data_IF_009077245285
#
_entry.id   IF_009077245285
#
_cell.length_a   1.000
_cell.length_b   1.000
_cell.length_c   1.000
_cell.angle_alpha   90.00
_cell.angle_beta   90.00
_cell.angle_gamma   90.00
#
_symmetry.space_group_name_H-M   'P 1'
#
loop_
_entity.id
_entity.type
_entity.pdbx_description
1 polymer ?
#
# COMPACT_ATOMS: atom_id res chain seq x y z
N UNK A 1 -33.28 55.17 -42.93
CA UNK A 1 -33.89 54.12 -43.73
C UNK A 1 -32.62 52.39 -43.82
N UNK A 2 -32.59 51.73 -43.01
CA UNK A 2 -31.79 50.58 -43.41
C UNK A 2 -32.70 49.58 -43.84
N UNK A 3 -32.23 48.80 -44.57
CA UNK A 3 -33.00 47.88 -45.03
C UNK A 3 -31.90 46.35 -44.67
N UNK A 4 -33.24 45.99 -43.78
CA UNK A 4 -32.21 44.36 -43.32
C UNK A 4 -32.28 43.48 -44.60
N UNK A 5 -31.27 42.81 -45.10
CA UNK A 5 -31.81 41.71 -45.85
C UNK A 5 -32.26 40.26 -45.50
N UNK A 6 -33.40 39.69 -46.23
CA UNK A 6 -34.14 38.71 -46.05
C UNK A 6 -33.47 37.17 -45.92
N UNK A 7 -32.57 36.77 -45.25
CA UNK A 7 -32.10 35.36 -44.80
C UNK A 7 -33.28 34.20 -44.96
N UNK A 8 -33.27 33.72 -45.61
CA UNK A 8 -34.07 32.00 -45.32
C UNK A 8 -33.34 31.20 -44.14
N UNK A 9 -33.79 31.17 -43.24
CA UNK A 9 -33.80 30.31 -42.60
C UNK A 9 -34.29 29.08 -42.72
N UNK A 10 -34.09 28.04 -42.55
CA UNK A 10 -34.35 26.44 -42.48
C UNK A 10 -35.01 25.94 -41.15
N UNK A 11 -36.15 26.06 -41.13
CA UNK A 11 -37.19 25.43 -40.67
C UNK A 11 -36.71 24.65 -38.96
N UNK A 12 -35.54 24.10 -38.56
CA UNK A 12 -35.16 23.76 -37.64
C UNK A 12 -34.40 24.27 -36.50
N UNK A 13 -34.28 25.52 -36.81
CA UNK A 13 -33.70 27.04 -35.96
C UNK A 13 -34.66 27.07 -34.60
N UNK A 14 -36.15 26.86 -34.57
CA UNK A 14 -37.35 27.01 -33.71
C UNK A 14 -36.71 26.87 -32.14
N UNK A 15 -35.97 26.16 -31.89
CA UNK A 15 -35.56 25.26 -30.48
C UNK A 15 -35.15 26.21 -29.73
N UNK A 16 -33.90 26.78 -30.38
CA UNK A 16 -32.47 27.30 -30.12
C UNK A 16 -33.33 28.84 -29.36
N UNK A 17 -34.27 29.57 -29.67
CA UNK A 17 -35.08 30.72 -29.65
C UNK A 17 -35.80 31.22 -28.12
N UNK A 18 -36.26 29.91 -28.18
CA UNK A 18 -37.11 29.27 -27.14
C UNK A 18 -36.12 29.36 -25.27
N UNK A 19 -35.17 28.69 -25.70
CA UNK A 19 -33.61 28.63 -24.23
C UNK A 19 -33.11 29.74 -23.99
N UNK A 20 -33.22 31.24 -24.80
CA UNK A 20 -32.81 31.91 -24.39
C UNK A 20 -33.98 32.88 -23.54
N UNK A 21 -35.09 33.09 -23.86
CA UNK A 21 -36.25 33.31 -23.47
C UNK A 21 -36.68 33.30 -21.94
N UNK A 22 -36.21 31.35 -21.90
CA UNK A 22 -36.55 30.92 -20.27
C UNK A 22 -35.24 31.59 -19.71
N UNK A 23 -34.29 31.59 -20.20
CA UNK A 23 -32.87 31.90 -19.29
C UNK A 23 -33.27 33.68 -18.79
N UNK A 24 -33.78 34.63 -19.45
CA UNK A 24 -33.81 36.29 -19.45
C UNK A 24 -35.13 36.22 -18.63
N UNK A 25 -35.84 35.29 -18.12
CA UNK A 25 -37.15 35.66 -17.26
C UNK A 25 -36.41 35.01 -15.95
N UNK A 26 -35.49 34.03 -15.72
CA UNK A 26 -34.70 33.53 -14.22
C UNK A 26 -33.70 34.84 -13.65
N UNK A 27 -33.46 35.32 -14.76
CA UNK A 27 -32.27 36.58 -14.52
C UNK A 27 -33.13 38.44 -13.71
N UNK A 28 -34.21 38.22 -13.81
CA UNK A 28 -35.11 39.11 -13.65
C UNK A 28 -35.63 38.92 -11.99
N UNK A 29 -35.36 37.92 -11.21
CA UNK A 29 -35.49 38.03 -9.65
C UNK A 29 -33.74 38.39 -9.02
N UNK A 30 -34.02 39.50 -8.69
CA UNK A 30 -32.97 39.61 -7.51
C UNK A 30 -32.41 39.04 -6.53
N UNK A 31 -31.59 38.41 -6.43
CA UNK A 31 -31.30 37.77 -4.98
C UNK A 31 -31.19 39.12 -4.00
N UNK A 32 -32.12 38.47 -2.67
CA UNK A 32 -32.13 39.01 -1.62
C UNK A 32 -30.50 39.29 -0.84
N UNK A 33 -30.58 40.48 0.02
CA UNK A 33 -29.27 40.61 0.74
C UNK A 33 -28.74 39.30 1.94
N UNK A 34 -30.31 38.81 2.65
CA UNK A 34 -30.06 37.60 3.12
C UNK A 34 -29.36 36.38 2.69
N UNK A 35 -30.21 36.53 1.15
CA UNK A 35 -30.17 34.95 0.42
C UNK A 35 -28.57 34.95 -0.27
N UNK A 36 -27.94 36.00 -0.38
CA UNK A 36 -26.46 36.05 -0.59
C UNK A 36 -25.86 35.56 0.87
N UNK A 37 -26.26 36.34 2.08
CA UNK A 37 -25.68 36.17 3.08
C UNK A 37 -25.84 34.92 3.77
N UNK A 38 -26.39 33.67 3.43
CA UNK A 38 -26.64 32.73 4.01
C UNK A 38 -25.33 31.96 2.98
N UNK A 39 -25.97 31.75 1.34
CA UNK A 39 -24.79 31.51 0.69
C UNK A 39 -23.33 31.71 1.00
N UNK A 40 -22.87 32.61 1.47
CA UNK A 40 -21.61 32.88 1.70
C UNK A 40 -21.04 32.19 2.76
N UNK A 41 -21.90 32.02 4.03
CA UNK A 41 -21.61 31.34 5.09
C UNK A 41 -21.27 29.67 4.74
N UNK A 42 -22.69 29.05 4.05
CA UNK A 42 -22.68 27.92 3.83
C UNK A 42 -21.23 27.79 3.09
N UNK A 43 -21.12 28.23 2.18
CA UNK A 43 -19.43 28.34 1.05
C UNK A 43 -18.37 28.15 2.14
N UNK A 44 -18.69 29.47 3.04
CA UNK A 44 -17.03 29.75 3.95
C UNK A 44 -17.02 28.15 5.30
N UNK A 45 -17.74 27.28 5.28
CA UNK A 45 -18.05 25.81 6.07
C UNK A 45 -17.66 25.35 5.85
N UNK A 46 -17.96 24.90 4.20
CA UNK A 46 -17.85 24.29 3.22
C UNK A 46 -15.82 24.29 2.68
N UNK A 47 -15.66 24.99 2.73
CA UNK A 47 -14.33 25.74 2.48
C UNK A 47 -13.32 25.19 3.36
N UNK A 48 -14.05 25.72 4.68
CA UNK A 48 -12.96 25.40 5.62
C UNK A 48 -12.62 23.98 6.39
N UNK A 49 -14.07 23.28 5.73
CA UNK A 49 -13.71 21.58 5.88
C UNK A 49 -13.30 20.83 5.08
N UNK A 50 -13.28 21.41 3.92
CA UNK A 50 -12.31 20.89 2.85
C UNK A 50 -11.14 20.96 3.02
N UNK A 51 -10.59 22.41 2.96
CA UNK A 51 -8.90 22.11 3.07
C UNK A 51 -8.31 21.48 4.48
N UNK A 52 -9.19 20.98 5.63
CA UNK A 52 -8.74 20.20 6.25
C UNK A 52 -8.28 19.14 6.14
N UNK A 53 -9.30 18.43 4.92
CA UNK A 53 -9.26 16.73 4.22
C UNK A 53 -8.26 16.87 3.38
N UNK A 54 -8.14 17.71 2.98
CA UNK A 54 -7.18 18.20 1.57
C UNK A 54 -5.80 17.78 2.16
N UNK A 55 -5.33 18.63 3.22
CA UNK A 55 -4.28 18.46 3.97
C UNK A 55 -3.72 17.14 4.03
N UNK A 56 -4.77 15.97 5.02
CA UNK A 56 -4.22 14.63 4.99
C UNK A 56 -3.95 13.80 3.87
N UNK A 57 -5.07 14.10 2.85
CA UNK A 57 -5.00 13.58 1.74
C UNK A 57 -3.89 13.50 0.99
N UNK A 58 -3.27 14.90 0.59
CA UNK A 58 -1.95 15.50 0.26
C UNK A 58 -0.92 14.52 0.91
N UNK A 59 -0.99 14.68 2.24
CA UNK A 59 0.31 13.38 3.14
C UNK A 59 -0.23 12.31 2.87
N UNK A 60 -1.56 11.84 2.88
CA UNK A 60 -1.24 9.91 2.35
C UNK A 60 -0.49 9.60 1.14
N UNK A 61 -1.00 10.90 -0.25
CA UNK A 61 -0.49 10.36 -1.27
C UNK A 61 1.09 10.48 -1.31
N UNK A 62 2.01 11.25 -0.57
CA UNK A 62 3.13 11.54 -0.92
C UNK A 62 3.68 10.61 -0.02
N UNK A 63 3.38 9.70 1.04
CA UNK A 63 3.69 8.16 1.90
C UNK A 63 3.53 7.33 0.34
N UNK A 64 2.47 7.14 -0.29
CA UNK A 64 2.20 6.20 -1.03
C UNK A 64 3.12 6.58 -2.22
N UNK A 65 3.46 7.63 -2.63
CA UNK A 65 4.05 7.90 -3.83
C UNK A 65 5.92 7.50 -3.74
N UNK A 66 6.30 7.81 -2.24
CA UNK A 66 7.70 7.40 -1.24
C UNK A 66 7.83 5.88 -1.39
N UNK A 67 6.39 5.37 -0.99
CA UNK A 67 6.85 3.35 -0.97
C UNK A 67 7.09 3.48 -2.40
N UNK A 68 6.19 3.87 -3.27
CA UNK A 68 6.49 3.26 -4.73
C UNK A 68 7.59 3.18 -5.73
N UNK A 69 8.31 4.74 -5.04
CA UNK A 69 9.70 4.83 -5.39
C UNK A 69 10.42 3.74 -4.95
N UNK A 70 10.16 4.10 -3.71
CA UNK A 70 10.93 2.94 -3.22
C UNK A 70 11.41 1.33 -3.07
N UNK A 71 10.10 1.30 -3.80
CA UNK A 71 10.06 -0.35 -4.55
C UNK A 71 9.91 -0.42 -5.64
N UNK A 72 10.65 0.43 -6.48
CA UNK A 72 10.76 0.59 -7.77
C UNK A 72 12.83 0.63 -7.96
N UNK A 73 13.21 1.42 -6.86
CA UNK A 73 14.80 1.55 -6.34
C UNK A 73 14.95 -0.16 -5.81
N UNK A 74 14.10 -0.35 -5.11
CA UNK A 74 14.65 -2.23 -4.49
C UNK A 74 14.35 -3.04 -5.88
N UNK A 75 13.27 -2.78 -6.78
CA UNK A 75 13.18 -3.55 -8.21
C UNK A 75 15.09 -3.08 -9.27
N UNK A 76 14.66 -1.98 -8.96
CA UNK A 76 16.00 -1.56 -9.99
C UNK A 76 17.33 -2.56 -9.31
N UNK A 77 17.66 -2.56 -8.05
CA UNK A 77 18.82 -3.25 -7.08
C UNK A 77 18.57 -4.77 -7.55
N UNK A 78 17.54 -5.13 -7.53
CA UNK A 78 16.97 -6.19 -7.60
C UNK A 78 17.71 -7.04 -8.64
N UNK A 79 17.49 -6.15 -10.08
CA UNK A 79 17.55 -6.43 -11.08
C UNK A 79 19.11 -6.64 -11.47
N UNK A 80 19.80 -5.19 -11.05
CA UNK A 80 21.36 -5.38 -11.21
C UNK A 80 21.88 -6.58 -10.55
N UNK A 81 21.64 -7.02 -9.22
CA UNK A 81 22.01 -8.82 -8.39
C UNK A 81 21.74 -9.83 -9.52
N UNK A 82 20.46 -10.00 -10.03
CA UNK A 82 20.18 -10.95 -11.09
C UNK A 82 20.92 -11.12 -12.14
N UNK A 83 21.18 -9.45 -12.87
CA UNK A 83 22.16 -9.62 -14.01
C UNK A 83 23.59 -9.50 -13.68
N UNK A 84 23.94 -10.04 -12.37
CA UNK A 84 25.47 -10.26 -12.15
C UNK A 84 25.97 -8.64 -12.73
N UNK A 85 25.35 -7.48 -12.56
CA UNK A 85 25.58 -6.42 -13.06
C UNK A 85 27.24 -5.36 -11.93
N UNK A 86 28.44 -5.68 -12.38
CA UNK A 86 29.91 -5.54 -11.96
C UNK A 86 29.99 -4.71 -11.95
N UNK A 87 30.01 -3.48 -10.87
CA UNK A 87 30.60 -2.43 -10.80
C UNK A 87 32.07 -2.26 -10.99
N UNK A 88 32.49 -1.27 -11.04
CA UNK A 88 34.38 -0.59 -11.75
C UNK A 88 34.84 -0.80 -9.78
N UNK A 89 36.06 -1.39 -10.18
CA UNK A 89 36.42 -2.06 -8.71
C UNK A 89 36.15 -3.04 -7.67
N UNK A 90 35.35 -3.94 -8.41
CA UNK A 90 34.73 -5.30 -8.10
C UNK A 90 35.57 -6.02 -8.52
N UNK A 91 36.03 -7.39 -7.80
CA UNK A 91 37.05 -8.24 -8.95
C UNK A 91 36.02 -9.21 -9.19
N UNK A 92 34.80 -9.82 -8.02
CA UNK A 92 33.96 -10.87 -8.41
C UNK A 92 32.94 -9.92 -7.56
N UNK A 93 31.73 -10.07 -7.69
CA UNK A 93 30.63 -9.48 -7.08
C UNK A 93 29.93 -10.83 -6.35
N UNK A 94 29.64 -10.58 -5.16
CA UNK A 94 29.08 -11.53 -4.22
C UNK A 94 27.56 -10.78 -3.82
N UNK A 95 26.61 -9.68 -4.04
CA UNK A 95 26.02 -9.39 -3.84
C UNK A 95 25.73 -7.85 -4.13
N UNK A 96 24.56 -7.27 -3.57
CA UNK A 96 24.10 -5.50 -3.56
C UNK A 96 23.50 -5.64 -2.21
N UNK A 97 24.14 -4.47 -1.23
CA UNK A 97 23.20 -3.99 -0.21
C UNK A 97 22.83 -2.57 -0.03
N UNK A 98 21.48 -2.64 0.13
CA UNK A 98 20.49 -1.83 0.42
C UNK A 98 20.58 -1.17 1.91
N UNK A 99 21.12 0.45 2.18
CA UNK A 99 20.89 0.75 3.29
C UNK A 99 20.01 1.66 3.48
N UNK A 100 19.30 1.55 4.44
CA UNK A 100 17.78 2.23 4.83
C UNK A 100 18.43 2.79 5.77
N UNK A 101 18.41 4.30 6.32
CA UNK A 101 19.03 4.48 7.73
C UNK A 101 17.53 5.75 7.81
N UNK A 102 17.24 5.43 9.22
CA UNK A 102 16.06 6.10 10.14
C UNK A 102 16.24 7.52 10.08
N UNK A 103 15.35 8.05 10.15
CA UNK A 103 15.10 9.58 9.97
C UNK A 103 15.91 10.42 8.94
N UNK A 104 16.31 9.57 7.86
CA UNK A 104 16.48 10.00 6.73
C UNK A 104 15.83 9.61 5.43
N UNK A 105 15.60 10.44 4.79
CA UNK A 105 14.98 10.60 3.83
C UNK A 105 16.06 10.07 2.27
N UNK A 106 16.82 9.30 2.38
CA UNK A 106 17.81 8.43 1.56
C UNK A 106 17.88 7.43 1.78
N UNK A 107 17.25 6.26 0.49
CA UNK A 107 18.64 4.73 0.37
C UNK A 107 19.91 4.71 -0.33
N UNK A 108 19.98 4.12 -0.39
CA UNK A 108 21.62 3.64 -0.70
C UNK A 108 21.90 2.23 -0.91
N UNK A 109 22.45 1.75 -2.24
CA UNK A 109 23.18 1.16 -2.82
C UNK A 109 24.10 0.71 -2.96
N UNK A 110 25.35 -0.26 -1.73
CA UNK A 110 26.23 -1.14 -2.28
C UNK A 110 26.66 -2.00 -3.05
N UNK A 111 27.36 -2.29 -3.59
CA UNK A 111 28.09 -3.58 -4.31
C UNK A 111 28.58 -4.17 -2.81
N UNK A 112 28.32 -5.28 -3.16
CA UNK A 112 29.16 -6.28 -2.24
C UNK A 112 30.26 -7.13 -2.84
N UNK A 113 31.74 -7.32 -2.60
CA UNK A 113 32.96 -8.05 -3.54
C UNK A 113 33.55 -8.55 -2.73
N UNK A 114 33.69 -9.72 -3.07
CA UNK A 114 34.70 -10.69 -2.34
C UNK A 114 36.03 -10.34 -2.58
N UNK A 115 36.48 -10.74 -0.96
CA UNK A 115 37.68 -10.00 -0.60
C UNK A 115 37.85 -8.65 -0.16
N UNK A 116 36.89 -7.35 -0.38
CA UNK A 116 36.97 -6.12 0.12
C UNK A 116 35.78 -5.96 0.86
N UNK A 117 34.62 -6.85 1.18
CA UNK A 117 33.49 -6.40 1.66
C UNK A 117 32.64 -5.79 1.34
N UNK A 118 32.49 -4.29 1.85
CA UNK A 118 32.53 -3.50 1.16
C UNK A 118 32.61 -2.34 0.04
N UNK A 119 31.82 -2.90 -1.37
CA UNK A 119 32.55 -2.24 -2.64
C UNK A 119 32.20 -0.75 -2.81
N UNK A 120 31.66 -0.26 -3.87
CA UNK A 120 31.91 1.08 -4.09
C UNK A 120 30.00 1.65 -4.07
N UNK A 121 30.05 2.71 -3.49
CA UNK A 121 28.18 3.31 -3.87
C UNK A 121 27.96 3.28 -5.07
N UNK A 122 26.61 2.61 -5.53
CA UNK A 122 26.30 2.25 -7.00
C UNK A 122 24.92 2.98 -6.91
N UNK A 123 24.25 3.31 -6.30
CA UNK A 123 23.11 4.05 -6.39
C UNK A 123 22.35 5.06 -4.55
N UNK A 124 22.86 6.14 -4.96
CA UNK A 124 21.39 6.68 -3.54
C UNK A 124 20.52 7.24 -4.25
N UNK A 125 19.26 6.98 -3.65
CA UNK A 125 17.71 7.98 -4.41
C UNK A 125 17.66 8.56 -3.18
N UNK A 126 17.05 10.33 -2.86
CA UNK A 126 16.41 11.06 -1.68
C UNK A 126 15.06 10.89 -2.51
N UNK A 127 14.27 10.49 -1.47
CA UNK A 127 12.73 10.60 -1.62
C UNK A 127 12.53 12.29 -1.21
N UNK A 128 10.94 12.33 -1.79
CA UNK A 128 10.29 13.54 -1.27
C UNK A 128 10.92 14.29 -0.11
N UNK A 129 11.06 15.41 0.30
CA UNK A 129 11.45 16.33 1.51
C UNK A 129 10.29 15.76 2.00
N UNK A 130 10.25 15.96 3.62
CA UNK A 130 9.36 15.58 4.37
C UNK A 130 8.82 13.86 4.57
N UNK A 131 9.36 12.82 3.57
CA UNK A 131 8.63 11.52 4.13
C UNK A 131 10.24 10.62 4.56
N UNK A 132 10.05 10.51 5.53
CA UNK A 132 11.18 9.75 6.27
C UNK A 132 11.21 8.02 6.58
N UNK A 133 11.86 7.35 6.61
CA UNK A 133 12.01 6.45 6.99
C UNK A 133 11.80 6.46 8.44
N UNK A 134 11.19 4.92 9.09
CA UNK A 134 11.08 5.26 10.58
C UNK A 134 12.28 4.12 10.86
N UNK A 135 12.70 2.85 10.35
CA UNK A 135 13.36 2.47 11.14
C UNK A 135 14.78 2.09 9.75
N UNK A 136 15.69 1.83 11.09
CA UNK A 136 16.83 1.28 10.17
C UNK A 136 17.15 -0.47 9.45
N UNK A 137 17.42 -0.41 8.23
CA UNK A 137 17.30 -1.54 7.70
C UNK A 137 18.07 -1.95 6.53
N UNK A 138 18.84 -3.19 6.57
CA UNK A 138 19.72 -3.02 5.62
C UNK A 138 19.21 -4.63 4.98
N UNK A 139 19.09 -5.26 3.89
CA UNK A 139 19.18 -6.02 3.49
C UNK A 139 19.90 -6.44 2.33
N UNK A 140 20.47 -7.49 1.91
CA UNK A 140 21.47 -8.00 0.82
C UNK A 140 20.51 -9.15 -0.31
N UNK A 141 20.79 -8.19 -1.58
CA UNK A 141 20.16 -9.09 -2.52
C UNK A 141 21.81 -10.13 -2.81
N UNK A 142 21.48 -11.88 -3.39
CA UNK A 142 22.64 -12.05 -3.99
C UNK A 142 22.54 -12.22 -5.72
N UNK A 143 23.76 -12.64 -5.98
CA UNK A 143 23.67 -12.25 -7.31
C UNK A 143 23.21 -13.73 -8.09
N UNK A 144 22.99 -13.27 -9.11
CA UNK A 144 21.95 -14.79 -9.63
C UNK A 144 20.46 -15.19 -9.40
N UNK A 145 19.87 -14.99 -7.74
CA UNK A 145 19.19 -15.00 -7.51
C UNK A 145 18.53 -13.73 -7.02
N UNK A 146 18.95 -12.77 -6.99
CA UNK A 146 18.09 -12.05 -6.56
C UNK A 146 17.21 -11.77 -5.28
N UNK A 147 17.49 -12.96 -4.85
CA UNK A 147 16.55 -13.17 -3.09
C UNK A 147 17.32 -12.55 -2.09
N UNK A 148 16.46 -11.47 -1.70
CA UNK A 148 16.92 -10.86 -0.40
C UNK A 148 17.12 -11.79 1.01
N UNK A 149 17.96 -11.75 1.71
CA UNK A 149 18.54 -12.21 2.66
C UNK A 149 16.71 -12.19 3.36
N UNK A 150 16.36 -11.18 3.98
CA UNK A 150 15.65 -11.11 4.85
C UNK A 150 14.25 -10.31 4.23
N UNK A 151 13.11 -11.50 4.35
CA UNK A 151 11.48 -10.82 3.71
C UNK A 151 11.08 -9.52 4.55
N UNK A 152 11.66 -8.96 5.05
CA UNK A 152 11.27 -7.40 5.65
C UNK A 152 11.53 -6.70 5.09
N UNK A 153 10.92 -5.72 4.69
CA UNK A 153 11.30 -4.57 3.84
C UNK A 153 10.65 -3.31 4.37
N UNK A 154 11.44 -1.78 4.03
CA UNK A 154 11.75 -0.85 4.51
C UNK A 154 10.49 -0.41 4.82
N UNK A 155 9.83 0.16 6.18
CA UNK A 155 8.67 1.24 6.88
C UNK A 155 8.85 2.70 6.20
N UNK A 156 7.87 3.39 5.66
CA UNK A 156 8.03 4.41 5.21
C UNK A 156 7.06 5.69 6.03
N UNK A 157 7.28 6.44 6.45
CA UNK A 157 6.08 7.44 7.38
C UNK A 157 6.27 9.22 6.78
N UNK A 158 5.65 9.61 7.21
CA UNK A 158 5.10 11.10 7.06
C UNK A 158 3.69 11.56 8.16
N UNK A 159 4.06 12.21 8.97
CA UNK A 159 2.95 13.04 9.75
C UNK A 159 1.72 11.93 10.73
N UNK A 160 2.60 10.90 10.95
CA UNK A 160 2.37 9.55 11.66
C UNK A 160 0.99 8.40 10.80
N UNK A 161 1.72 9.14 9.01
CA UNK A 161 0.87 8.02 8.74
C UNK A 161 2.22 7.33 7.85
N UNK A 162 2.23 5.66 8.32
CA UNK A 162 3.19 4.87 7.70
C UNK A 162 2.84 3.55 6.61
N UNK A 163 3.42 3.38 5.83
CA UNK A 163 2.99 2.42 4.62
C UNK A 163 4.39 1.61 4.65
N UNK A 164 4.12 0.29 4.44
CA UNK A 164 5.03 -0.99 4.79
C UNK A 164 5.47 -1.29 3.16
N UNK A 165 6.46 -1.42 3.22
CA UNK A 165 6.97 -2.23 1.56
C UNK A 165 7.21 -3.31 1.95
N UNK A 166 7.14 -4.45 1.45
CA UNK A 166 7.42 -5.93 1.69
C UNK A 166 8.05 -6.21 0.45
N UNK A 167 8.79 -7.27 0.61
CA UNK A 167 9.60 -7.95 -0.49
C UNK A 167 9.70 -9.21 0.14
N UNK A 168 8.87 -9.65 -1.26
CA UNK A 168 8.25 -11.19 -1.56
C UNK A 168 10.03 -12.10 -1.50
N UNK A 169 10.30 -13.02 -0.96
CA UNK A 169 11.06 -13.79 -0.95
C UNK A 169 11.41 -14.38 -2.43
N UNK A 170 9.90 -14.23 -3.40
CA UNK A 170 10.09 -15.08 -4.63
C UNK A 170 8.66 -14.05 -5.25
N UNK A 171 9.19 -12.78 -5.85
CA UNK A 171 8.15 -12.51 -6.25
C UNK A 171 8.13 -11.31 -6.77
N UNK A 172 7.38 -10.16 -7.47
CA UNK A 172 7.69 -8.65 -7.86
C UNK A 172 7.54 -8.03 -6.10
N UNK A 173 8.18 -7.15 -6.15
CA UNK A 173 8.21 -6.36 -4.68
C UNK A 173 7.14 -5.50 -5.01
N UNK A 174 6.37 -5.33 -4.01
CA UNK A 174 4.77 -5.10 -4.32
C UNK A 174 4.10 -4.11 -2.89
N UNK A 175 3.99 -2.73 -2.71
CA UNK A 175 3.52 -1.85 -1.96
C UNK A 175 2.35 -2.64 -1.75
N UNK A 176 2.22 -3.47 -0.65
CA UNK A 176 1.18 -3.51 0.20
C UNK A 176 0.39 -3.26 0.94
N UNK A 177 -0.79 -2.33 1.13
CA UNK A 177 -1.65 -1.77 2.29
C UNK A 177 -2.13 -2.15 3.54
N UNK A 178 -1.16 -3.94 3.48
CA UNK A 178 -1.61 -4.74 4.27
C UNK A 178 -0.69 -4.81 5.35
N UNK A 179 -1.10 -5.12 6.61
CA UNK A 179 -0.32 -5.58 8.03
C UNK A 179 -0.52 -6.94 8.12
N UNK A 180 0.18 -7.82 8.20
CA UNK A 180 0.22 -9.45 8.53
C UNK A 180 0.22 -9.49 10.11
N UNK A 181 -0.63 -9.62 10.91
CA UNK A 181 -0.06 -9.62 12.60
C UNK A 181 -0.41 -11.50 12.79
N UNK A 182 0.62 -11.58 13.81
CA UNK A 182 0.33 -13.25 13.75
C UNK A 182 -0.26 -13.16 15.21
N UNK A 183 -1.86 -14.23 15.13
CA UNK A 183 -2.47 -14.47 16.24
C UNK A 183 -2.06 -15.79 16.99
N UNK A 184 -1.69 -15.40 18.54
CA UNK A 184 -1.31 -16.70 18.79
C UNK A 184 -2.74 -17.89 19.43
N UNK A 185 -2.73 -18.72 19.35
CA UNK A 185 -4.08 -19.42 19.60
C UNK A 185 -4.18 -19.61 21.48
N UNK A 186 -2.87 -19.46 22.01
CA UNK A 186 -3.24 -19.10 23.80
C UNK A 186 -3.98 -17.67 23.95
N UNK A 187 -4.00 -17.11 22.90
CA UNK A 187 -4.68 -15.65 23.71
C UNK A 187 -6.29 -15.45 23.02
N UNK A 188 -7.04 -17.08 22.52
CA UNK A 188 -8.02 -16.78 21.92
C UNK A 188 -8.52 -15.53 20.86
N UNK A 189 -7.60 -14.91 20.76
CA UNK A 189 -8.28 -13.60 19.80
C UNK A 189 -8.01 -14.10 18.54
N UNK A 190 -9.62 -13.29 17.82
CA UNK A 190 -10.05 -13.39 16.37
C UNK A 190 -8.73 -12.13 16.07
N UNK A 191 -8.59 -12.36 14.25
CA UNK A 191 -8.00 -11.82 13.59
C UNK A 191 -8.86 -10.70 13.79
N UNK A 192 -10.17 -9.83 13.32
CA UNK A 192 -10.76 -9.39 14.01
C UNK A 192 -10.17 -8.31 15.23
N UNK A 193 -10.27 -8.72 16.20
CA UNK A 193 -9.97 -8.21 17.29
C UNK A 193 -8.51 -7.66 17.24
N UNK A 194 -7.32 -8.62 16.62
CA UNK A 194 -6.05 -8.71 16.50
C UNK A 194 -5.63 -6.88 15.41
N UNK A 195 -6.84 -6.88 14.34
CA UNK A 195 -6.75 -5.85 13.66
C UNK A 195 -7.56 -4.77 14.07
N UNK A 196 -8.40 -4.27 14.99
CA UNK A 196 -8.89 -3.29 15.48
C UNK A 196 -7.61 -2.90 16.36
N UNK A 197 -6.86 -3.60 16.98
CA UNK A 197 -5.86 -2.89 17.59
C UNK A 197 -4.79 -2.49 16.69
N UNK A 198 -4.90 -1.89 15.39
CA UNK A 198 -4.52 -1.14 14.45
C UNK A 198 -5.28 0.18 14.05
N UNK A 199 -5.43 0.96 14.03
CA UNK A 199 -6.21 2.42 14.67
C UNK A 199 -6.58 2.45 12.66
N UNK A 200 -8.17 1.95 12.70
CA UNK A 200 -9.10 1.68 11.30
C UNK A 200 -8.85 0.92 10.55
N UNK A 201 -7.99 -0.13 10.67
CA UNK A 201 -7.95 -0.99 9.78
C UNK A 201 -9.03 -1.97 10.13
N UNK A 202 -9.23 -2.95 9.26
CA UNK A 202 -10.55 -4.23 8.85
C UNK A 202 -9.16 -5.18 8.59
N UNK A 203 -9.77 -6.22 8.96
CA UNK A 203 -9.85 -7.85 7.99
C UNK A 203 -10.12 -7.94 6.99
N UNK A 204 -8.70 -7.88 6.05
CA UNK A 204 -8.87 -8.28 4.54
C UNK A 204 -9.06 -9.77 3.98
N UNK A 205 -8.21 -10.67 4.38
CA UNK A 205 -8.41 -11.89 4.71
C UNK A 205 -7.32 -12.61 5.54
N UNK A 206 -7.69 -14.33 6.00
CA UNK A 206 -6.70 -15.11 6.85
C UNK A 206 -6.29 -16.17 6.68
N UNK A 207 -4.65 -15.77 6.53
CA UNK A 207 -3.90 -17.46 6.06
C UNK A 207 -3.03 -18.00 6.98
N UNK A 208 -3.38 -19.81 6.77
CA UNK A 208 -2.74 -20.96 7.58
C UNK A 208 -1.40 -20.51 7.41
N UNK A 209 -0.61 -19.97 6.62
CA UNK A 209 0.89 -19.86 6.44
C UNK A 209 1.42 -18.65 7.30
N UNK A 210 2.57 -18.84 7.95
CA UNK A 210 3.51 -17.44 8.73
C UNK A 210 4.64 -17.72 7.64
N UNK A 211 4.63 -18.44 6.88
CA UNK A 211 5.50 -18.09 5.36
C UNK A 211 5.04 -17.23 3.98
N UNK A 212 3.79 -17.26 3.80
CA UNK A 212 3.63 -16.66 2.68
C UNK A 212 3.33 -17.14 1.38
N UNK A 213 3.46 -18.40 1.57
CA UNK A 213 3.34 -19.35 0.28
C UNK A 213 1.77 -20.11 0.50
N UNK A 214 1.35 -18.98 -0.14
CA UNK A 214 -0.46 -19.08 -0.88
C UNK A 214 -0.21 -20.50 -1.26
N UNK A 215 0.17 -21.66 -1.24
CA UNK A 215 0.18 -22.54 -1.95
C UNK A 215 -1.14 -23.26 -1.34
N UNK A 216 -1.96 -23.36 -2.41
CA UNK A 216 -3.02 -24.52 -2.25
C UNK A 216 -2.09 -25.92 -2.04
N UNK A 217 -2.04 -26.75 -0.44
CA UNK A 217 -1.74 -27.44 0.00
C UNK A 217 -3.17 -28.23 0.01
N UNK A 218 -3.91 -28.78 -1.65
CA UNK A 218 -5.09 -29.69 -1.64
C UNK A 218 -4.04 -30.88 -1.29
N UNK A 219 -3.32 -31.47 -0.18
CA UNK A 219 -3.13 -32.65 -0.96
C UNK A 219 -4.07 -33.54 -1.36
N UNK A 220 -3.92 -33.75 -2.53
CA UNK A 220 -4.04 -34.91 -3.52
C UNK A 220 -3.44 -36.38 -2.90
N UNK A 221 -3.86 -37.12 -1.90
CA UNK A 221 -2.58 -37.76 -1.83
C UNK A 221 -3.92 -38.98 -0.47
N UNK A 222 -3.85 -40.10 -0.79
CA UNK A 222 -4.84 -40.93 0.22
C UNK A 222 -4.66 -41.48 1.64
N UNK A 223 -4.12 -40.43 2.16
CA UNK A 223 -3.67 -40.46 4.02
C UNK A 223 -4.92 -39.74 4.95
N UNK A 224 -5.78 -40.35 5.57
CA UNK A 224 -6.43 -40.01 6.88
C UNK A 224 -5.41 -39.17 7.72
N UNK A 225 -6.31 -37.97 8.46
CA UNK A 225 -5.66 -37.13 9.44
C UNK A 225 -5.03 -36.29 8.89
N UNK A 226 -5.60 -35.15 8.46
CA UNK A 226 -5.92 -33.93 8.69
C UNK A 226 -7.29 -33.11 9.54
N UNK A 227 -7.53 -33.46 10.64
CA UNK A 227 -8.71 -32.98 11.68
C UNK A 227 -8.50 -31.64 12.47
N UNK A 228 -7.61 -30.80 11.84
CA UNK A 228 -7.66 -29.29 12.52
C UNK A 228 -8.62 -28.53 11.26
N UNK A 229 -9.97 -28.85 11.86
CA UNK A 229 -10.90 -27.53 11.45
C UNK A 229 -10.73 -26.45 11.89
N UNK A 230 -10.58 -25.38 11.31
CA UNK A 230 -10.97 -24.15 11.30
C UNK A 230 -12.93 -24.13 11.50
N UNK A 231 -13.19 -23.50 12.04
CA UNK A 231 -14.52 -23.21 12.31
C UNK A 231 -14.71 -21.33 11.57
N UNK A 232 -15.30 -21.31 10.46
CA UNK A 232 -15.47 -20.01 10.16
C UNK A 232 -16.64 -19.21 11.00
N UNK A 233 -15.85 -17.94 11.96
CA UNK A 233 -16.71 -17.39 12.23
C UNK A 233 -16.52 -15.48 11.78
N UNK A 234 -17.81 -15.77 10.81
CA UNK A 234 -17.77 -14.56 9.83
C UNK A 234 -16.70 -14.90 8.30
N UNK A 235 -16.64 -13.27 8.03
CA UNK A 235 -15.95 -12.63 6.89
C UNK A 235 -14.27 -13.04 7.12
N UNK A 236 -13.89 -13.39 8.28
CA UNK A 236 -12.48 -12.67 9.02
C UNK A 236 -12.27 -13.09 10.44
N UNK A 237 -13.23 -13.74 10.98
CA UNK A 237 -12.68 -14.18 12.24
C UNK A 237 -12.42 -16.23 11.94
N UNK A 238 -11.65 -16.36 11.87
CA UNK A 238 -11.38 -17.77 12.28
C UNK A 238 -11.10 -17.88 13.90
N UNK A 239 -11.94 -18.35 14.67
CA UNK A 239 -11.61 -18.85 15.95
C UNK A 239 -10.95 -19.90 15.97
N UNK A 240 -9.54 -19.77 15.91
CA UNK A 240 -8.79 -21.53 16.19
C UNK A 240 -9.54 -21.35 17.93
N UNK A 241 -10.34 -22.55 17.81
CA UNK A 241 -10.19 -23.54 19.23
C UNK A 241 -8.93 -24.69 19.52
N UNK A 242 -8.14 -24.00 20.14
CA UNK A 242 -7.17 -25.07 20.61
C UNK A 242 -7.82 -26.31 20.79
N UNK A 243 -7.58 -27.26 20.12
CA UNK A 243 -8.24 -28.50 20.31
C UNK A 243 -6.67 -29.39 20.29
N UNK A 244 -6.80 -30.04 21.67
CA UNK A 244 -5.64 -30.68 22.51
C UNK A 244 -5.03 -31.86 22.05
N UNK A 245 -4.74 -32.17 20.64
CA UNK A 245 -4.67 -33.13 19.51
C UNK A 245 -4.65 -33.01 18.68
N UNK A 246 -3.41 -31.81 18.08
CA UNK A 246 -3.30 -31.17 16.65
C UNK A 246 -2.18 -31.99 16.90
N UNK A 247 -1.64 -32.79 15.28
CA UNK A 247 -0.63 -33.15 15.58
C UNK A 247 -0.11 -33.07 13.86
N UNK A 248 1.27 -33.05 13.57
CA UNK A 248 1.61 -33.00 12.43
C UNK A 248 2.88 -34.03 12.21
N UNK A 249 3.00 -35.21 11.78
CA UNK A 249 4.09 -35.68 12.21
C UNK A 249 4.11 -36.82 12.95
N UNK A 250 3.28 -36.72 13.74
CA UNK A 250 3.45 -36.97 15.20
C UNK A 250 4.07 -36.29 16.06
N UNK A 251 4.25 -34.62 16.00
CA UNK A 251 4.70 -33.89 17.62
C UNK A 251 3.49 -33.27 17.43
N UNK A 252 3.56 -32.86 18.88
CA UNK A 252 2.41 -32.36 19.06
C UNK A 252 2.71 -30.66 19.43
N UNK A 253 1.76 -29.98 18.45
CA UNK A 253 1.76 -28.38 18.49
C UNK A 253 1.06 -27.62 19.49
N UNK A 254 1.90 -27.50 20.69
CA UNK A 254 1.72 -26.55 21.66
C UNK A 254 1.29 -25.00 21.20
N UNK A 255 1.57 -24.59 19.82
CA UNK A 255 1.28 -23.42 19.89
C UNK A 255 0.24 -23.00 18.66
N UNK A 256 -0.81 -23.12 18.32
CA UNK A 256 -1.29 -22.56 16.84
C UNK A 256 -1.39 -21.32 16.35
N UNK A 257 -0.46 -20.94 15.45
CA UNK A 257 -0.34 -19.52 14.97
C UNK A 257 -1.33 -19.38 13.96
N UNK A 258 -2.27 -17.97 14.01
CA UNK A 258 -2.57 -17.78 12.60
C UNK A 258 -2.54 -16.46 11.91
N UNK A 259 -2.03 -16.23 10.96
CA UNK A 259 -1.98 -15.17 10.07
C UNK A 259 -3.15 -14.45 9.92
N UNK A 260 -2.95 -13.16 10.65
CA UNK A 260 -4.18 -12.52 10.14
C UNK A 260 -3.47 -11.30 9.67
N UNK A 261 -4.48 -11.19 8.05
CA UNK A 261 -3.63 -9.80 7.03
C UNK A 261 -4.99 -8.90 7.14
N UNK A 262 -4.48 -7.82 8.17
CA UNK A 262 -4.99 -6.25 8.09
C UNK A 262 -5.22 -5.31 7.23
N UNK A 263 -6.34 -4.78 6.64
CA UNK A 263 -5.83 -3.90 5.07
C UNK A 263 -6.30 -2.36 6.35
N UNK A 264 -6.21 -1.37 5.51
CA UNK A 264 -6.02 -0.01 6.18
C UNK A 264 -7.16 0.52 5.35
N UNK A 265 -7.50 1.74 5.76
CA UNK A 265 -8.88 2.54 4.96
C UNK A 265 -8.28 3.35 3.96
#
# INVERSE_FOLDING_TARGET
MWFLPSANYPANQWKKLQLGAILSNLVRKGFTLIEILVIVTVTGILLGGGLAVYSRFNEKQQVRNAAQETTEFLRTIQKRATAGDKPAGCSQLDGYRVIVTSGTNTAQAQAICLGVGTGPLISSTAFKANVLFTNSLTFNFEVLTGIPDNGSGPVVGQGGTTEYVRLASIGPVVSVPFYNVIANGATNQTCDQLCITIPGATCASVGTDPNGTDSNVRGRGPSPQFLCFDIPVGNCGMQMIAQPNCFIGGVPYTTNFTNCRCQLP
#
